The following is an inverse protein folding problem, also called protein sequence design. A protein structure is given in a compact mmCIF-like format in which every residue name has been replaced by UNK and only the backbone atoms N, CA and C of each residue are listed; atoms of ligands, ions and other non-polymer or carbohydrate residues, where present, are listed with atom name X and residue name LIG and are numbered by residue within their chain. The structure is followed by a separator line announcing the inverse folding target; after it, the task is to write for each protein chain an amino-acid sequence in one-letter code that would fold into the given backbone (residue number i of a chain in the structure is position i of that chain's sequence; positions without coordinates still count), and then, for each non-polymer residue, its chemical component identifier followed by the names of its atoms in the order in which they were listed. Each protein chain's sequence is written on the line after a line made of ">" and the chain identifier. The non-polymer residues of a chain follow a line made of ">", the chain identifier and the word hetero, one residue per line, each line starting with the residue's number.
data_IF_333557968252
#
_entry.id   IF_333557968252
#
_cell.length_a   1.000
_cell.length_b   1.000
_cell.length_c   1.000
_cell.angle_alpha   90.00
_cell.angle_beta   90.00
_cell.angle_gamma   90.00
#
_symmetry.space_group_name_H-M   'P 1'
#
loop_
_entity.id
_entity.type
_entity.pdbx_description
1 polymer ?
#
# COMPACT_ATOMS: atom_id res chain seq x y z
N UNK A 1 2.11 -7.62 -27.81
CA UNK A 1 1.56 -8.18 -26.42
C UNK A 1 2.80 -8.41 -25.68
N UNK A 2 2.46 -7.74 -24.34
CA UNK A 2 3.62 -7.63 -23.58
C UNK A 2 3.28 -8.66 -22.24
N UNK A 3 4.51 -9.34 -21.98
CA UNK A 3 4.59 -9.79 -20.41
C UNK A 3 4.01 -8.97 -19.47
N UNK A 4 4.61 -7.82 -19.44
CA UNK A 4 3.86 -6.60 -18.53
C UNK A 4 2.74 -7.22 -18.62
N UNK A 5 1.41 -6.39 -19.43
CA UNK A 5 0.27 -6.50 -19.17
C UNK A 5 -0.35 -7.82 -18.55
N UNK A 6 0.43 -9.03 -18.70
CA UNK A 6 -0.08 -10.21 -18.64
C UNK A 6 0.33 -10.25 -16.88
N UNK A 7 1.56 -10.31 -16.96
CA UNK A 7 1.83 -9.99 -14.97
C UNK A 7 0.94 -9.08 -14.20
N UNK A 8 0.37 -8.28 -15.01
CA UNK A 8 -0.13 -6.82 -13.87
C UNK A 8 -1.84 -7.48 -13.49
N UNK A 9 -2.47 -8.57 -14.78
CA UNK A 9 -3.59 -8.81 -14.31
C UNK A 9 -3.24 -9.73 -13.67
N UNK A 10 -2.59 -10.87 -13.68
CA UNK A 10 -2.28 -11.56 -12.27
C UNK A 10 -1.90 -10.95 -11.25
N UNK A 11 -1.11 -10.24 -11.00
CA UNK A 11 -0.91 -9.93 -9.66
C UNK A 11 -2.40 -8.89 -9.28
N UNK A 12 -3.28 -8.25 -10.06
CA UNK A 12 -5.01 -8.06 -9.48
C UNK A 12 -5.35 -8.83 -9.19
N UNK A 13 -5.61 -10.31 -9.99
CA UNK A 13 -6.14 -11.28 -9.59
C UNK A 13 -6.08 -12.01 -8.19
N UNK A 14 -4.99 -11.88 -7.89
CA UNK A 14 -3.81 -12.13 -6.71
C UNK A 14 -4.58 -10.82 -5.37
N UNK A 15 -3.96 -9.85 -5.46
CA UNK A 15 -4.82 -9.13 -5.12
C UNK A 15 -6.39 -9.30 -4.19
N UNK A 16 -7.11 -9.30 -5.58
CA UNK A 16 -8.77 -9.47 -5.30
C UNK A 16 -9.20 -11.17 -4.41
N UNK A 17 -8.16 -12.24 -4.78
CA UNK A 17 -8.45 -13.20 -4.01
C UNK A 17 -7.78 -13.58 -3.01
N UNK A 18 -7.29 -12.51 -2.13
CA UNK A 18 -6.29 -12.06 -1.09
C UNK A 18 -5.76 -12.85 -0.92
N UNK A 19 -4.72 -13.67 -2.45
CA UNK A 19 -3.34 -14.24 -2.60
C UNK A 19 -2.09 -13.35 -2.31
N UNK A 20 -1.42 -13.13 -0.68
CA UNK A 20 -0.52 -11.90 -0.38
C UNK A 20 0.96 -12.92 -1.57
N UNK A 21 0.81 -14.35 -1.58
CA UNK A 21 2.44 -15.13 -2.02
C UNK A 21 2.19 -14.76 -3.56
N UNK A 22 0.94 -15.11 -3.87
CA UNK A 22 0.79 -14.79 -5.93
C UNK A 22 1.60 -13.45 -5.70
N UNK A 23 0.63 -12.00 -5.36
CA UNK A 23 0.97 -10.97 -5.32
C UNK A 23 2.11 -10.37 -5.48
N UNK A 24 3.11 -10.97 -4.30
CA UNK A 24 4.33 -10.19 -3.89
C UNK A 24 5.29 -11.12 -5.27
N UNK A 25 5.02 -12.28 -5.12
CA UNK A 25 5.73 -12.91 -6.57
C UNK A 25 5.73 -12.49 -7.81
N UNK A 26 4.69 -11.49 -8.39
CA UNK A 26 4.39 -10.63 -9.59
C UNK A 26 4.77 -9.67 -9.07
N UNK A 27 4.95 -8.68 -8.37
CA UNK A 27 5.69 -7.69 -8.25
C UNK A 27 6.36 -7.05 -8.25
N UNK A 28 7.53 -8.05 -8.59
CA UNK A 28 8.90 -7.59 -8.99
C UNK A 28 8.83 -7.52 -10.22
N UNK A 29 7.84 -8.30 -11.34
CA UNK A 29 8.00 -7.66 -12.57
C UNK A 29 7.45 -6.77 -13.31
N UNK A 30 6.89 -5.74 -12.13
CA UNK A 30 6.17 -4.68 -12.50
C UNK A 30 6.75 -3.35 -11.97
N UNK A 31 7.40 -2.68 -13.09
CA UNK A 31 8.17 -1.52 -12.94
C UNK A 31 7.69 -0.80 -12.05
N UNK A 32 6.51 -0.26 -12.46
CA UNK A 32 5.73 0.93 -11.52
C UNK A 32 4.06 -0.16 -11.18
N UNK A 33 4.22 -0.50 -9.78
CA UNK A 33 3.21 -0.79 -9.31
C UNK A 33 2.63 0.94 -8.48
N UNK A 34 1.44 0.69 -8.78
CA UNK A 34 0.66 1.91 -8.24
C UNK A 34 0.52 2.56 -7.05
N UNK A 35 0.35 3.71 -6.65
CA UNK A 35 0.40 3.72 -5.17
C UNK A 35 -0.92 2.93 -4.27
N UNK A 36 -2.04 2.79 -5.33
CA UNK A 36 -3.46 2.38 -4.80
C UNK A 36 -3.12 0.70 -4.70
N UNK A 37 -2.98 0.57 -6.22
CA UNK A 37 -2.55 -1.21 -4.96
C UNK A 37 -1.26 -1.70 -4.76
N UNK A 38 -0.39 -1.18 -4.66
CA UNK A 38 1.03 -1.14 -3.17
C UNK A 38 0.27 -1.19 -1.86
N UNK A 39 -0.59 -0.18 -2.20
CA UNK A 39 -1.17 -0.24 -0.11
C UNK A 39 -2.43 -1.66 -0.93
N UNK A 40 -2.96 -2.21 -1.33
CA UNK A 40 -3.90 -3.09 -0.97
C UNK A 40 -2.96 -4.56 -0.86
N UNK A 41 -1.35 -4.32 -1.33
CA UNK A 41 -0.76 -5.55 -1.30
C UNK A 41 -0.12 -5.27 0.17
N UNK A 42 -0.19 -4.11 0.56
CA UNK A 42 0.34 -3.97 2.24
C UNK A 42 -0.61 -4.45 3.28
N UNK A 43 -2.14 -4.53 3.03
CA UNK A 43 -2.70 -4.78 3.86
C UNK A 43 -2.59 -6.41 3.53
N UNK A 44 -3.08 -7.23 2.47
CA UNK A 44 -2.45 -8.47 2.65
C UNK A 44 -1.75 -8.61 3.52
N UNK A 45 -0.25 -7.97 3.10
CA UNK A 45 0.99 -8.92 3.84
C UNK A 45 0.66 -8.52 5.38
N UNK A 46 -0.06 -7.62 5.87
CA UNK A 46 0.10 -7.79 6.97
C UNK A 46 -0.70 -8.50 7.42
N UNK A 47 -1.48 -9.11 6.64
CA UNK A 47 -2.85 -10.11 6.96
C UNK A 47 -1.67 -11.71 7.43
N UNK A 48 -1.28 -11.64 5.96
CA UNK A 48 -0.60 -12.94 5.25
C UNK A 48 0.73 -13.09 5.88
N UNK A 49 1.73 -11.87 5.90
CA UNK A 49 3.22 -12.36 6.27
C UNK A 49 3.26 -10.93 7.14
N UNK A 50 2.73 -10.96 8.44
CA UNK A 50 3.24 -9.84 9.32
C UNK A 50 4.47 -9.95 9.45
N UNK A 51 5.82 -10.50 9.61
CA UNK A 51 6.72 -10.35 9.48
C UNK A 51 7.63 -9.53 8.61
N UNK A 52 6.75 -9.33 7.52
CA UNK A 52 7.53 -8.41 6.06
C UNK A 52 6.56 -7.21 6.18
N UNK A 53 6.01 -7.05 6.96
CA UNK A 53 4.65 -5.88 7.27
C UNK A 53 6.03 -4.19 7.48
N UNK A 54 6.46 -4.35 8.37
CA UNK A 54 7.59 -3.48 8.30
C UNK A 54 8.26 -2.66 6.88
N UNK A 55 8.89 -3.53 6.61
CA UNK A 55 9.36 -3.16 5.60
C UNK A 55 8.53 -3.25 4.10
N UNK A 56 7.58 -3.63 4.50
CA UNK A 56 6.76 -3.36 2.85
C UNK A 56 6.23 -1.97 3.36
N UNK A 57 5.87 -1.37 4.70
CA UNK A 57 5.18 -0.41 5.10
C UNK A 57 5.96 0.89 4.85
N UNK A 58 7.27 0.62 5.45
CA UNK A 58 8.39 1.75 4.49
C UNK A 58 8.77 1.86 2.79
N UNK A 59 8.79 1.06 2.37
CA UNK A 59 9.10 0.85 0.84
C UNK A 59 7.41 1.98 0.39
N UNK A 60 6.09 1.50 1.13
CA UNK A 60 5.39 2.28 0.74
C UNK A 60 5.22 3.51 0.93
N UNK A 61 5.63 4.13 2.14
CA UNK A 61 6.01 5.61 2.82
C UNK A 61 6.70 5.92 1.54
N UNK A 62 8.07 5.36 1.22
CA UNK A 62 9.10 5.89 0.99
C UNK A 62 8.53 6.63 -0.82
N UNK A 63 7.22 5.68 -1.29
CA UNK A 63 6.54 5.77 -2.88
C UNK A 63 5.89 6.75 -2.60
N UNK A 64 5.21 7.19 -1.82
CA UNK A 64 4.40 7.81 -1.58
C UNK A 64 4.60 9.28 -1.44
N UNK A 65 6.25 9.72 -0.22
CA UNK A 65 6.54 10.88 -0.43
C UNK A 65 7.19 11.37 -1.75
N UNK A 66 7.56 10.22 -2.47
CA UNK A 66 8.21 10.84 -3.63
C UNK A 66 7.34 11.60 -4.30
N UNK A 67 5.45 10.66 -4.10
CA UNK A 67 4.76 11.72 -5.53
C UNK A 67 4.00 12.94 -4.58
N UNK A 68 3.75 13.01 -3.50
CA UNK A 68 3.49 14.10 -2.73
C UNK A 68 3.93 14.90 -2.87
N UNK A 69 4.60 16.19 -3.43
CA UNK A 69 5.44 17.13 -3.61
C UNK A 69 5.44 18.41 -2.41
N UNK A 70 4.60 18.11 -1.95
CA UNK A 70 3.74 18.88 -0.69
C UNK A 70 3.57 18.44 0.46
N UNK A 71 4.39 17.52 0.69
CA UNK A 71 3.92 16.26 1.75
C UNK A 71 5.46 17.22 2.88
N UNK A 72 4.66 17.43 4.10
CA UNK A 72 5.85 18.48 5.12
C UNK A 72 6.17 17.00 6.24
N UNK A 73 7.11 17.65 6.69
CA UNK A 73 7.81 16.79 7.67
C UNK A 73 6.83 16.24 8.83
N UNK A 74 5.68 17.08 9.68
CA UNK A 74 5.10 16.88 10.06
C UNK A 74 3.79 15.80 9.88
N UNK A 75 3.73 16.09 8.53
CA UNK A 75 2.81 15.19 7.57
C UNK A 75 3.75 14.14 7.60
N UNK A 76 4.48 13.78 7.60
CA UNK A 76 4.92 12.29 7.12
C UNK A 76 5.30 11.64 8.63
N UNK A 77 5.56 12.18 9.78
CA UNK A 77 5.83 11.56 10.91
C UNK A 77 4.25 10.87 11.15
N UNK A 78 3.22 11.80 10.73
CA UNK A 78 1.32 11.44 11.19
C UNK A 78 1.70 10.82 10.27
N UNK A 79 1.52 10.20 8.82
CA UNK A 79 1.46 9.20 7.90
C UNK A 79 2.54 7.96 8.39
N UNK A 80 4.03 8.12 9.18
CA UNK A 80 4.57 6.77 9.68
C UNK A 80 3.90 6.68 10.71
N UNK A 81 3.23 7.40 11.71
CA UNK A 81 2.40 6.97 13.03
C UNK A 81 1.09 6.14 12.63
N UNK A 82 0.26 6.11 11.63
CA UNK A 82 -0.70 5.75 10.66
C UNK A 82 -0.28 4.14 10.28
N UNK A 83 0.63 4.41 9.74
CA UNK A 83 1.38 2.96 9.06
C UNK A 83 1.92 2.02 10.13
N UNK A 84 2.16 2.59 11.27
CA UNK A 84 2.49 1.83 12.27
C UNK A 84 1.70 1.40 13.19
N UNK A 85 0.31 2.02 13.33
CA UNK A 85 -0.94 1.40 13.59
C UNK A 85 -1.20 0.58 13.20
N UNK A 86 -1.54 1.09 12.06
CA UNK A 86 -1.84 -0.63 11.18
C UNK A 86 -1.37 -1.53 11.54
N UNK A 87 0.08 -1.55 10.93
CA UNK A 87 0.62 -2.72 11.15
C UNK A 87 0.46 -3.04 12.64
N UNK A 88 -0.03 -2.47 13.72
CA UNK A 88 -0.47 -2.76 15.23
C UNK A 88 -1.84 -3.55 15.25
N UNK A 89 -2.55 -3.93 14.25
CA UNK A 89 -4.06 -4.14 13.73
C UNK A 89 -4.91 -2.51 15.02
N UNK A 90 -4.57 -1.41 15.23
CA UNK A 90 -5.13 -0.45 15.42
C UNK A 90 -6.32 0.05 14.35
N UNK A 91 -7.62 -0.55 14.52
CA UNK A 91 -8.70 -0.19 13.95
C UNK A 91 -8.66 1.56 13.71
N UNK A 92 -8.33 2.18 14.63
CA UNK A 92 -8.50 3.47 14.36
C UNK A 92 -7.67 4.16 13.98
N UNK A 93 -6.71 4.00 13.36
CA UNK A 93 -5.42 4.56 13.17
C UNK A 93 -5.65 3.60 11.01
N UNK A 94 -6.47 2.94 10.79
CA UNK A 94 -6.75 2.34 9.63
C UNK A 94 -8.09 3.63 8.80
N UNK A 95 -9.12 3.80 9.91
CA UNK A 95 -9.82 4.93 9.56
C UNK A 95 -9.40 6.05 9.33
N UNK A 96 -8.46 6.30 10.26
CA UNK A 96 -7.52 7.85 10.33
C UNK A 96 -6.87 7.98 8.43
N UNK A 97 -6.36 6.95 8.31
CA UNK A 97 -5.35 6.64 7.24
C UNK A 97 -6.15 6.99 5.80
N UNK A 98 -7.44 6.78 5.99
CA UNK A 98 -7.98 6.60 4.80
C UNK A 98 -8.64 8.18 4.75
N UNK A 99 -9.41 8.85 5.77
CA UNK A 99 -9.45 9.97 5.78
C UNK A 99 -8.22 11.29 5.40
N UNK A 100 -7.22 10.62 6.12
CA UNK A 100 -5.98 11.34 5.52
C UNK A 100 -5.49 11.30 4.21
N UNK A 101 -5.77 10.30 3.53
CA UNK A 101 -5.31 10.10 1.96
C UNK A 101 -6.51 10.84 1.57
N UNK A 102 -8.10 10.67 1.31
CA UNK A 102 -9.02 11.28 1.05
C UNK A 102 -8.86 13.13 1.00
N UNK A 103 -8.37 13.34 2.05
CA UNK A 103 -8.18 14.81 2.56
C UNK A 103 -7.14 15.88 1.51
N UNK A 104 -6.20 14.34 1.23
CA UNK A 104 -5.41 15.37 0.56
C UNK A 104 -5.47 15.22 -1.13
N UNK A 105 -6.77 13.94 -1.11
CA UNK A 105 -6.79 13.99 -3.12
C UNK A 105 -6.16 12.60 -3.90
N UNK A 106 -6.15 11.94 -2.52
CA UNK A 106 -5.31 10.65 -2.92
C UNK A 106 -6.69 9.23 -2.90
N UNK A 107 -8.14 9.79 -3.56
CA UNK A 107 -9.21 9.03 -3.75
C UNK A 107 -9.16 7.87 -3.55
N UNK A 108 -7.71 7.48 -5.13
CA UNK A 108 -8.02 5.79 -5.14
C UNK A 108 -7.05 4.85 -4.09
N UNK A 109 -6.08 5.77 -3.53
CA UNK A 109 -5.51 5.01 -2.35
C UNK A 109 -6.25 4.55 -0.73
N UNK A 110 -7.13 5.72 -0.80
CA UNK A 110 -8.44 5.72 0.45
C UNK A 110 -9.20 4.83 0.16
N UNK A 111 -9.70 4.30 -0.82
CA UNK A 111 -10.07 3.20 -1.29
C UNK A 111 -10.04 2.05 -1.11
N UNK A 112 -8.36 2.03 -1.22
CA UNK A 112 -7.66 0.59 -1.05
C UNK A 112 -7.58 0.61 1.01
N UNK A 113 -7.96 1.52 1.67
CA UNK A 113 -7.55 1.13 2.97
C UNK A 113 -8.63 -0.02 3.20
N UNK A 114 -8.66 -1.02 4.30
CA UNK A 114 -9.25 -1.84 4.34
C UNK A 114 -9.42 -1.91 5.51
#
# INVERSE_FOLDING_TARGET
>A
MTSQGHGYARFRRALKSGNAHVALAAAPELRQVGLADALSLLFLIREDKPVLYDKAAVRWFAKYAAEDRYLLLRDARELIDLLDGIGRHDQVAVVRLERWLRARGYDDEADRVA
#
